data_IF_892800585338
#
_entry.id   IF_892800585338
#
_cell.length_a   1.000
_cell.length_b   1.000
_cell.length_c   1.000
_cell.angle_alpha   90.00
_cell.angle_beta   90.00
_cell.angle_gamma   90.00
#
_symmetry.space_group_name_H-M   'P 1'
#
loop_
_entity.id
_entity.type
_entity.pdbx_description
1 polymer ?
#
# COMPACT_ATOMS: atom_id res chain seq x y z
N UNK A 1 9.60 -12.19 16.12
CA UNK A 1 9.12 -11.03 15.72
C UNK A 1 7.53 -11.36 16.07
N UNK A 2 6.40 -10.82 17.13
CA UNK A 2 5.20 -10.35 17.16
C UNK A 2 4.41 -10.75 15.71
N UNK A 3 3.08 -11.80 16.05
CA UNK A 3 2.38 -12.19 14.93
C UNK A 3 1.65 -11.13 14.19
N UNK A 4 2.70 -10.92 12.94
CA UNK A 4 1.98 -9.57 12.02
C UNK A 4 0.82 -10.30 11.24
N UNK A 5 0.40 -11.37 11.00
CA UNK A 5 -1.10 -12.13 10.80
C UNK A 5 -2.25 -11.41 11.75
N UNK A 6 -2.00 -11.94 12.93
CA UNK A 6 -2.82 -11.40 13.83
C UNK A 6 -2.59 -10.05 14.28
N UNK A 7 -1.90 -9.10 14.16
CA UNK A 7 -1.77 -7.55 13.81
C UNK A 7 -3.14 -7.00 12.94
N UNK A 8 -2.29 -7.33 11.60
CA UNK A 8 -2.84 -7.25 10.47
C UNK A 8 -4.76 -7.26 10.38
N UNK A 9 -4.79 -8.73 11.04
CA UNK A 9 -6.61 -8.82 10.77
C UNK A 9 -7.22 -8.45 12.32
N UNK A 10 -6.36 -7.73 13.29
CA UNK A 10 -7.21 -6.92 14.24
C UNK A 10 -7.42 -5.97 13.89
N UNK A 11 -5.91 -5.19 12.84
CA UNK A 11 -6.53 -4.18 12.23
C UNK A 11 -7.80 -3.74 11.18
N UNK A 12 -8.04 -5.03 10.33
CA UNK A 12 -9.02 -5.68 9.76
C UNK A 12 -10.40 -5.11 10.10
N UNK A 13 -10.44 -6.24 11.44
CA UNK A 13 -11.22 -6.20 12.40
C UNK A 13 -12.45 -4.46 13.13
N UNK A 14 -11.06 -3.75 13.26
CA UNK A 14 -11.46 -2.61 13.75
C UNK A 14 -11.44 -1.40 12.84
N UNK A 15 -11.93 -1.94 11.55
CA UNK A 15 -11.46 -0.72 10.43
C UNK A 15 -12.63 0.25 10.78
N UNK A 16 -12.75 1.30 10.28
CA UNK A 16 -13.64 1.94 10.14
C UNK A 16 -14.21 2.33 8.14
N UNK A 17 -15.41 1.76 8.29
CA UNK A 17 -15.75 1.46 6.85
C UNK A 17 -16.32 2.81 6.38
N UNK A 18 -16.44 3.19 4.78
CA UNK A 18 -17.20 4.67 4.67
C UNK A 18 -17.19 3.94 3.51
N UNK A 19 -17.82 4.93 2.81
CA UNK A 19 -18.80 4.93 1.22
C UNK A 19 -18.95 5.67 0.40
N UNK A 20 -18.32 6.99 1.03
CA UNK A 20 -18.51 7.80 -0.02
C UNK A 20 -16.87 8.62 0.20
N UNK A 21 -16.12 9.46 -1.26
CA UNK A 21 -17.02 8.94 -2.48
C UNK A 21 -16.69 7.67 -3.12
N UNK A 22 -16.28 6.67 -2.29
CA UNK A 22 -16.44 5.23 -2.72
C UNK A 22 -16.42 4.40 -1.34
N UNK A 23 -16.48 3.13 -1.76
CA UNK A 23 -15.86 2.30 -0.56
C UNK A 23 -14.91 2.04 -0.01
N UNK A 24 -14.63 2.82 0.99
CA UNK A 24 -12.95 2.60 1.37
C UNK A 24 -13.19 2.13 2.74
N UNK A 25 -11.88 1.80 4.04
CA UNK A 25 -11.90 1.43 4.96
C UNK A 25 -10.58 2.41 5.36
N UNK A 26 -10.52 2.88 6.52
CA UNK A 26 -9.39 3.08 7.52
C UNK A 26 -8.69 2.46 8.67
N UNK A 27 -7.94 2.09 8.39
CA UNK A 27 -7.01 1.52 9.66
C UNK A 27 -6.40 2.18 10.58
N UNK A 28 -5.96 1.90 11.90
CA UNK A 28 -5.00 2.26 12.69
C UNK A 28 -4.61 0.73 12.78
N UNK A 29 -3.23 0.87 13.14
CA UNK A 29 -1.62 -0.24 13.95
C UNK A 29 -1.73 -1.15 13.02
N UNK A 30 -1.77 -1.51 11.98
CA UNK A 30 -1.79 -2.44 10.68
C UNK A 30 -0.63 -3.17 11.19
N UNK A 31 0.27 -3.01 11.45
CA UNK A 31 1.81 -3.76 11.69
C UNK A 31 1.74 -3.75 13.05
N UNK A 32 2.39 -4.68 13.40
CA UNK A 32 3.58 -4.88 14.69
C UNK A 32 4.63 -3.45 14.79
N UNK A 33 4.79 -2.86 15.72
CA UNK A 33 5.42 -1.63 15.92
C UNK A 33 7.26 -2.15 15.59
N UNK A 34 7.00 -3.17 16.17
CA UNK A 34 8.66 -3.60 15.87
C UNK A 34 8.70 -3.88 13.91
N UNK A 35 7.73 -4.35 13.56
CA UNK A 35 8.19 -4.73 12.17
C UNK A 35 7.90 -3.17 11.29
N UNK A 36 7.03 -2.12 11.76
CA UNK A 36 7.46 -1.15 11.44
C UNK A 36 9.00 -0.05 11.66
N UNK A 37 9.34 -0.33 12.48
CA UNK A 37 10.74 -0.13 13.01
C UNK A 37 11.87 -0.74 11.77
N UNK A 38 11.50 -2.04 11.92
CA UNK A 38 12.47 -2.80 11.18
C UNK A 38 11.94 -2.58 9.07
N UNK A 39 11.04 -2.43 9.05
CA UNK A 39 11.20 -1.47 7.50
C UNK A 39 11.64 -0.19 7.48
N UNK A 40 11.44 0.72 8.37
CA UNK A 40 11.74 2.02 8.29
C UNK A 40 13.77 1.86 8.58
N UNK A 41 14.46 0.99 8.71
CA UNK A 41 15.80 0.48 9.07
C UNK A 41 16.26 -0.09 7.87
N UNK A 42 15.84 -0.70 6.92
CA UNK A 42 15.74 -1.43 6.00
C UNK A 42 16.86 -0.61 4.79
N UNK A 43 17.77 -0.93 4.24
CA UNK A 43 19.13 0.21 3.54
C UNK A 43 18.66 0.09 1.93
N UNK A 44 17.35 0.75 1.79
CA UNK A 44 16.97 1.57 0.88
C UNK A 44 17.25 2.87 0.85
N UNK A 45 17.63 3.37 -0.08
CA UNK A 45 17.86 4.73 -0.21
C UNK A 45 16.58 5.40 -0.82
N UNK A 46 16.08 6.84 -0.18
CA UNK A 46 14.50 6.80 -1.05
C UNK A 46 15.21 7.50 -2.83
N UNK A 47 14.70 7.48 -2.93
CA UNK A 47 15.06 7.48 -4.78
C UNK A 47 14.84 8.84 -4.68
N UNK A 48 15.97 9.47 -5.88
CA UNK A 48 15.95 10.56 -6.51
C UNK A 48 14.72 11.00 -7.22
N UNK A 49 13.80 11.95 -7.08
CA UNK A 49 12.83 11.65 -7.74
C UNK A 49 12.69 13.43 -8.89
N UNK A 50 13.26 12.82 -9.80
CA UNK A 50 13.07 14.07 -10.82
C UNK A 50 11.70 14.06 -11.12
N UNK A 51 11.25 14.96 -12.32
CA UNK A 51 9.92 15.14 -12.90
C UNK A 51 9.11 14.47 -12.91
N UNK A 52 7.99 14.00 -12.39
CA UNK A 52 7.09 12.74 -12.55
C UNK A 52 6.04 13.30 -13.70
N UNK A 53 6.02 14.13 -13.82
CA UNK A 53 4.93 14.31 -14.57
C UNK A 53 3.36 14.08 -14.12
N UNK A 54 3.70 14.07 -12.91
CA UNK A 54 2.34 13.52 -12.18
C UNK A 54 1.80 11.93 -12.68
N UNK A 55 3.10 11.14 -13.16
CA UNK A 55 2.73 9.46 -13.50
C UNK A 55 4.04 9.04 -12.60
N UNK A 56 3.52 7.52 -12.18
CA UNK A 56 4.49 6.73 -11.20
C UNK A 56 5.32 5.92 -11.97
N UNK A 57 5.15 5.56 -13.49
CA UNK A 57 5.97 4.85 -14.18
C UNK A 57 7.31 5.23 -14.55
N UNK A 58 7.53 6.56 -14.09
CA UNK A 58 8.52 7.49 -14.71
C UNK A 58 9.87 7.11 -13.91
N UNK A 59 9.78 6.19 -12.61
CA UNK A 59 10.70 5.91 -11.93
C UNK A 59 10.58 4.23 -11.45
N UNK A 60 10.08 3.56 -12.64
CA UNK A 60 9.76 2.21 -12.28
C UNK A 60 11.34 1.42 -12.16
N UNK A 61 12.43 1.63 -12.21
CA UNK A 61 13.69 0.64 -11.73
C UNK A 61 14.16 1.02 -10.41
N UNK A 62 13.92 2.13 -9.77
CA UNK A 62 14.14 2.36 -8.20
C UNK A 62 12.79 1.97 -7.77
N UNK A 63 11.94 1.76 -7.53
CA UNK A 63 10.97 0.91 -7.28
C UNK A 63 11.66 -0.39 -6.13
N UNK A 64 11.21 -0.78 -5.00
CA UNK A 64 11.23 -1.76 -4.02
C UNK A 64 10.31 -2.41 -4.13
N UNK A 65 10.28 -3.69 -3.76
CA UNK A 65 9.19 -4.68 -3.31
C UNK A 65 10.01 -5.78 -2.25
N UNK A 66 8.85 -6.62 -1.57
CA UNK A 66 9.45 -7.29 -1.03
C UNK A 66 9.05 -8.77 -1.66
N UNK A 67 9.94 -8.85 -2.65
CA UNK A 67 10.11 -9.54 -3.68
C UNK A 67 10.98 -10.98 -2.86
N UNK A 68 11.10 -11.74 -3.68
CA UNK A 68 11.88 -13.15 -3.42
C UNK A 68 13.51 -12.77 -2.70
N UNK A 69 14.06 -11.69 -3.83
CA UNK A 69 15.12 -11.65 -3.23
C UNK A 69 15.49 -10.48 -1.67
N UNK A 70 14.42 -9.51 -1.57
CA UNK A 70 14.20 -9.04 -0.80
C UNK A 70 14.01 -9.80 0.47
N UNK A 71 12.72 -10.60 0.49
CA UNK A 71 12.64 -11.58 1.43
C UNK A 71 14.01 -12.70 2.14
N UNK A 72 14.47 -13.23 1.28
CA UNK A 72 16.05 -13.87 1.45
C UNK A 72 17.18 -13.07 1.97
N UNK A 73 17.22 -11.42 1.78
CA UNK A 73 17.88 -10.73 2.63
C UNK A 73 17.68 -10.43 3.68
N UNK A 74 16.01 -9.90 3.85
CA UNK A 74 15.43 -9.07 4.94
C UNK A 74 14.37 -9.67 6.04
N UNK A 75 14.90 -10.56 6.59
CA UNK A 75 13.46 -11.32 7.32
C UNK A 75 12.29 -10.17 7.38
N UNK A 76 11.90 -8.85 8.07
CA UNK A 76 10.87 -8.48 7.86
C UNK A 76 9.92 -8.19 6.58
N UNK A 77 10.51 -8.27 5.10
CA UNK A 77 10.11 -8.33 4.16
C UNK A 77 9.47 -9.77 3.72
N UNK A 78 10.26 -10.96 4.40
CA UNK A 78 9.36 -12.39 4.19
C UNK A 78 8.17 -12.40 5.35
N UNK A 79 8.72 -12.24 6.17
CA UNK A 79 7.56 -11.80 7.53
C UNK A 79 6.46 -11.59 6.95
N UNK A 80 6.27 -10.35 6.75
CA UNK A 80 5.57 -9.70 6.38
C UNK A 80 4.39 -10.24 5.01
N UNK A 81 5.11 -10.78 3.74
CA UNK A 81 4.91 -11.37 3.14
C UNK A 81 3.87 -13.25 3.16
N UNK A 82 4.40 -13.26 4.40
CA UNK A 82 3.67 -15.02 4.39
C UNK A 82 2.84 -13.97 5.55
N UNK A 83 2.96 -13.46 6.32
CA UNK A 83 1.52 -12.30 6.96
C UNK A 83 0.59 -12.04 5.96
N UNK A 84 0.56 -11.47 5.16
CA UNK A 84 -0.25 -10.78 4.03
C UNK A 84 -0.80 -12.07 3.52
N UNK A 85 -0.56 -13.04 2.94
CA UNK A 85 -0.56 -14.47 2.48
C UNK A 85 -1.50 -15.49 3.05
N UNK A 86 -1.03 -15.42 4.75
CA UNK A 86 -1.75 -16.35 5.86
C UNK A 86 -3.13 -16.14 5.22
N UNK A 87 -3.74 -17.67 5.45
CA UNK A 87 -5.46 -18.02 4.67
C UNK A 87 -6.09 -17.03 5.42
N UNK A 88 -6.08 -17.50 6.89
CA UNK A 88 -6.97 -16.15 8.02
C UNK A 88 -6.52 -14.64 7.47
N UNK A 89 -5.71 -13.92 7.03
CA UNK A 89 -5.51 -13.20 7.04
C UNK A 89 -6.46 -12.25 5.36
N UNK A 90 -5.85 -13.55 4.57
CA UNK A 90 -6.76 -13.31 3.13
C UNK A 90 -8.41 -13.47 3.39
N UNK A 91 -8.75 -14.56 4.24
CA UNK A 91 -10.31 -14.70 4.55
C UNK A 91 -10.69 -13.59 4.99
N UNK A 92 -10.17 -12.81 6.10
CA UNK A 92 -10.56 -11.96 6.60
C UNK A 92 -10.55 -10.56 5.48
N UNK A 93 -9.65 -10.02 4.85
CA UNK A 93 -9.78 -9.35 3.62
C UNK A 93 -10.74 -9.47 2.79
N UNK A 94 -11.45 -10.66 2.33
CA UNK A 94 -12.47 -11.29 1.35
C UNK A 94 -13.71 -10.78 2.17
N UNK A 95 -13.89 -11.09 3.43
CA UNK A 95 -15.27 -11.39 3.94
C UNK A 95 -15.23 -9.76 3.95
N UNK A 96 -14.16 -8.89 4.91
CA UNK A 96 -14.72 -7.02 4.66
C UNK A 96 -14.69 -6.34 3.36
N UNK A 97 -13.97 -6.69 2.20
CA UNK A 97 -13.90 -6.33 1.28
C UNK A 97 -15.18 -6.87 0.59
N UNK A 98 -15.41 -7.68 0.43
CA UNK A 98 -16.35 -8.63 -0.78
C UNK A 98 -15.73 -8.59 -2.01
N UNK A 99 -14.45 -9.18 -1.71
CA UNK A 99 -13.65 -9.28 -2.64
C UNK A 99 -13.52 -11.32 -2.69
N UNK A 100 -12.83 -11.48 -4.05
CA UNK A 100 -12.34 -13.40 -4.60
C UNK A 100 -11.17 -12.27 -4.52
N UNK A 101 -9.91 -13.02 -3.57
CA UNK A 101 -8.29 -13.13 -3.90
C UNK A 101 -7.73 -14.82 -4.69
N UNK A 102 -8.78 -15.44 -4.98
CA UNK A 102 -8.06 -16.90 -5.14
C UNK A 102 -7.42 -16.61 -6.41
N UNK A 103 -6.29 -17.34 -6.41
CA UNK A 103 -5.43 -17.19 -7.91
C UNK A 103 -4.72 -15.98 -7.87
N UNK A 104 -5.05 -15.36 -6.71
CA UNK A 104 -4.27 -13.72 -7.11
C UNK A 104 -2.51 -14.15 -6.72
N UNK A 105 -2.09 -12.96 -7.37
CA UNK A 105 -0.70 -12.66 -6.65
C UNK A 105 -0.66 -11.70 -5.67
N UNK A 106 0.40 -12.01 -4.90
CA UNK A 106 0.55 -10.99 -3.60
C UNK A 106 1.46 -10.10 -4.31
N UNK A 107 1.29 -8.53 -3.96
CA UNK A 107 2.69 -7.73 -4.55
C UNK A 107 3.08 -6.80 -3.33
N UNK A 108 4.04 -6.38 -2.45
CA UNK A 108 4.02 -5.35 -1.75
C UNK A 108 4.80 -4.21 -2.34
N UNK A 109 5.04 -3.26 -2.08
CA UNK A 109 5.92 -2.20 -2.62
C UNK A 109 6.27 -1.17 -1.73
N UNK A 110 7.21 -0.74 -1.09
CA UNK A 110 7.87 -0.25 -0.35
C UNK A 110 8.14 1.61 -1.06
N UNK A 111 7.43 1.99 -0.94
CA UNK A 111 7.39 3.55 -1.30
C UNK A 111 8.32 4.54 -0.57
N UNK A 112 9.05 5.26 -1.27
CA UNK A 112 9.62 6.56 -0.04
C UNK A 112 9.64 7.71 -1.27
N UNK A 113 8.15 8.46 -0.82
CA UNK A 113 8.51 9.79 -1.28
C UNK A 113 9.44 10.96 -1.38
N UNK A 114 9.63 11.83 -2.22
CA UNK A 114 10.34 12.92 -1.51
C UNK A 114 9.63 14.17 -1.88
N UNK A 115 10.11 15.28 -1.42
CA UNK A 115 9.86 16.99 -2.06
C UNK A 115 9.87 17.02 -3.72
N UNK A 116 8.65 17.48 -4.30
CA UNK A 116 8.32 17.32 -5.46
C UNK A 116 7.86 16.49 -6.40
N UNK A 117 7.32 15.34 -5.33
CA UNK A 117 6.49 14.05 -5.78
C UNK A 117 4.99 14.36 -5.66
N UNK A 118 4.52 14.18 -6.92
CA UNK A 118 3.04 14.01 -6.94
C UNK A 118 2.05 13.08 -7.76
N UNK A 119 1.55 13.06 -7.80
CA UNK A 119 0.01 11.57 -8.77
C UNK A 119 -0.94 12.00 -8.73
N UNK A 120 -1.30 12.36 -10.35
CA UNK A 120 -2.28 12.77 -10.72
C UNK A 120 -3.97 12.02 -10.33
N UNK A 121 -4.99 12.26 -10.12
CA UNK A 121 -5.87 11.81 -9.73
C UNK A 121 -5.96 10.87 -10.98
N UNK A 122 -6.46 9.10 -10.45
CA UNK A 122 -6.18 8.24 -11.36
C UNK A 122 -6.90 6.96 -10.16
N UNK A 123 -7.51 6.23 -11.35
CA UNK A 123 -7.92 4.84 -11.10
C UNK A 123 -7.07 3.84 -11.64
N UNK A 124 -6.94 2.70 -10.69
CA UNK A 124 -6.20 1.64 -10.35
C UNK A 124 -6.51 0.94 -11.64
N UNK A 125 -5.56 0.86 -12.41
CA UNK A 125 -6.04 -0.60 -13.35
C UNK A 125 -6.17 -1.85 -13.30
N UNK A 126 -7.06 -2.77 -14.15
CA UNK A 126 -7.75 -3.35 -13.55
C UNK A 126 -7.14 -4.87 -13.59
N UNK A 127 -6.13 -4.46 -13.17
CA UNK A 127 -5.16 -5.96 -12.97
C UNK A 127 -4.87 -5.92 -11.51
N UNK A 128 -5.68 -4.93 -10.66
CA UNK A 128 -5.80 -5.35 -9.22
C UNK A 128 -7.06 -5.62 -8.51
N UNK A 129 -7.28 -6.38 -7.64
CA UNK A 129 -7.95 -7.02 -6.93
C UNK A 129 -8.41 -6.12 -5.92
N UNK A 130 -7.17 -5.89 -5.34
CA UNK A 130 -7.32 -4.81 -3.48
C UNK A 130 -6.05 -4.13 -3.80
N UNK A 131 -6.50 -2.97 -3.30
CA UNK A 131 -5.25 -1.72 -3.03
C UNK A 131 -5.02 -1.90 -1.39
N UNK A 132 -4.40 -1.52 -0.82
CA UNK A 132 -4.04 -1.22 0.56
C UNK A 132 -3.01 0.01 0.36
N UNK A 133 -3.10 0.81 1.03
CA UNK A 133 -1.48 1.71 1.53
C UNK A 133 -1.61 1.52 3.07
N UNK A 134 -0.16 1.44 3.32
CA UNK A 134 -0.07 1.18 4.84
C UNK A 134 0.83 2.75 5.26
N UNK A 135 0.45 4.07 6.12
CA UNK A 135 1.76 4.66 6.08
C UNK A 135 3.09 4.21 7.72
N UNK A 136 3.68 4.43 6.97
CA UNK A 136 4.97 4.08 7.58
C UNK A 136 5.54 5.15 8.72
N UNK A 137 5.56 6.34 8.16
CA UNK A 137 6.15 7.73 9.16
C UNK A 137 5.35 9.10 9.06
N UNK A 138 5.05 9.72 10.42
CA UNK A 138 4.21 10.54 11.10
C UNK A 138 5.16 12.08 9.85
N UNK A 139 3.60 12.59 9.40
CA UNK A 139 4.21 13.82 8.49
C UNK A 139 4.72 14.65 9.69
N UNK A 140 5.27 15.61 9.57
CA UNK A 140 5.32 17.08 9.92
C UNK A 140 4.39 18.02 10.60
N UNK A 141 4.31 18.36 11.65
CA UNK A 141 2.97 19.04 11.72
C UNK A 141 2.82 20.24 10.90
N UNK A 142 1.71 20.33 10.16
CA UNK A 142 1.10 21.03 9.34
C UNK A 142 1.41 20.11 8.20
N UNK A 143 1.91 19.12 7.80
CA UNK A 143 2.06 18.67 6.63
C UNK A 143 0.62 17.51 6.68
N UNK A 144 0.08 17.18 5.58
CA UNK A 144 -0.72 16.08 5.30
C UNK A 144 0.02 14.96 4.55
N UNK A 145 0.63 13.98 4.24
CA UNK A 145 0.59 12.81 3.52
C UNK A 145 -0.21 11.47 3.21
N UNK A 146 -1.22 12.11 3.75
CA UNK A 146 -2.65 11.09 2.92
C UNK A 146 -2.68 10.56 1.78
N UNK A 147 -2.78 9.62 0.99
CA UNK A 147 -3.12 9.48 0.18
C UNK A 147 -4.30 10.22 -0.34
N UNK A 148 -5.07 11.08 -1.06
CA UNK A 148 -5.96 12.08 -1.78
C UNK A 148 -6.77 10.55 -2.24
N UNK A 149 -8.00 11.64 -2.23
CA UNK A 149 -9.61 10.82 -2.40
C UNK A 149 -10.53 11.80 -2.93
N UNK A 150 -11.08 11.24 -4.36
CA UNK A 150 -11.44 12.37 -5.45
C UNK A 150 -12.86 11.57 -5.60
N UNK A 151 -13.99 12.39 -5.63
CA UNK A 151 -15.42 11.77 -6.40
C UNK A 151 -15.33 11.64 -7.49
N UNK A 152 -14.30 12.47 -8.65
CA UNK A 152 -14.16 12.59 -9.79
C UNK A 152 -12.67 12.66 -10.10
N UNK A 153 -12.01 12.59 -11.39
CA UNK A 153 -10.70 13.37 -12.03
C UNK A 153 -10.54 14.69 -11.26
N UNK A 154 -11.27 15.76 -10.93
CA UNK A 154 -11.62 16.94 -10.88
C UNK A 154 -12.13 17.57 -9.74
N UNK A 155 -12.89 16.53 -8.35
CA UNK A 155 -13.26 16.77 -7.03
C UNK A 155 -12.62 16.05 -5.81
N UNK A 156 -11.93 16.57 -5.84
CA UNK A 156 -11.37 16.30 -4.46
C UNK A 156 -11.96 16.37 -3.57
N UNK A 157 -11.75 15.34 -2.52
CA UNK A 157 -12.90 15.08 -1.35
C UNK A 157 -12.44 15.31 0.00
N UNK A 158 -11.01 14.82 0.12
CA UNK A 158 -10.25 15.11 1.59
C UNK A 158 -8.87 13.94 0.97
N UNK A 159 -8.19 13.97 2.49
CA UNK A 159 -6.72 12.70 2.31
C UNK A 159 -6.74 12.01 3.20
N UNK A 160 -7.10 10.13 3.19
CA UNK A 160 -6.50 9.68 3.93
C UNK A 160 -5.84 10.07 5.45
N UNK A 161 -6.06 9.97 6.84
CA UNK A 161 -4.91 10.17 7.63
C UNK A 161 -3.48 9.34 7.66
N UNK A 162 -2.65 10.36 7.35
CA UNK A 162 -1.20 9.58 7.35
C UNK A 162 -0.71 9.47 8.54
N UNK A 163 -1.23 9.15 9.92
CA UNK A 163 -0.66 8.47 11.18
C UNK A 163 0.42 7.36 10.79
N UNK A 164 1.24 7.19 11.45
CA UNK A 164 2.19 6.32 11.32
C UNK A 164 1.25 4.72 11.64
N UNK A 165 1.43 3.94 10.73
CA UNK A 165 0.76 2.58 10.75
C UNK A 165 -0.19 2.46 11.06
N UNK A 166 -1.22 3.77 10.28
CA UNK A 166 -2.22 4.01 9.59
C UNK A 166 -2.53 3.16 8.58
N UNK A 167 -3.58 2.66 7.86
CA UNK A 167 -4.03 2.17 6.52
C UNK A 167 -5.45 2.66 5.78
N UNK A 168 -5.49 2.77 4.35
CA UNK A 168 -6.26 3.19 3.93
C UNK A 168 -6.11 1.64 2.89
N UNK A 169 -7.24 1.31 2.54
CA UNK A 169 -8.43 0.23 1.34
C UNK A 169 -9.07 0.66 0.98
N UNK A 170 -8.97 0.17 -0.50
CA UNK A 170 -10.24 0.51 -1.12
C UNK A 170 -9.99 -0.88 -2.51
N UNK A 171 -11.42 -1.41 -2.94
CA UNK A 171 -10.72 -1.87 -3.64
C UNK A 171 -11.27 -1.33 -5.98
N UNK A 172 -10.25 -1.58 -6.20
CA UNK A 172 -9.92 -0.84 -7.41
C UNK A 172 -11.74 -0.88 -8.50
N UNK A 173 -12.15 0.04 -8.72
CA UNK A 173 -13.00 0.25 -9.70
C UNK A 173 -12.93 1.84 -10.62
N UNK A 174 -13.99 1.55 -11.46
CA UNK A 174 -13.88 3.29 -12.46
C UNK A 174 -14.20 4.45 -11.31
N UNK A 175 -14.65 4.54 -10.61
CA UNK A 175 -14.65 5.44 -9.29
C UNK A 175 -13.94 5.32 -8.58
N UNK A 176 -13.04 4.79 -8.23
CA UNK A 176 -12.18 4.71 -7.20
C UNK A 176 -10.70 5.96 -7.17
N UNK A 177 -11.25 7.03 -7.57
CA UNK A 177 -10.53 7.90 -7.55
C UNK A 177 -9.76 8.97 -6.64
N UNK A 178 -8.52 8.54 -6.73
CA UNK A 178 -7.11 8.85 -6.30
C UNK A 178 -5.62 9.17 -6.47
N UNK A 179 -5.40 10.06 -5.75
CA UNK A 179 -3.88 10.44 -5.82
C UNK A 179 -3.28 10.64 -4.81
N UNK A 180 -1.99 12.29 -5.16
CA UNK A 180 -1.03 12.81 -4.10
C UNK A 180 -1.09 14.36 -4.79
N UNK A 181 -1.33 14.90 -4.32
CA UNK A 181 -1.87 16.18 -5.34
C UNK A 181 -0.07 16.81 -4.46
N UNK A 182 -0.11 18.27 -5.56
CA UNK A 182 1.54 18.29 -5.80
C UNK A 182 1.40 19.59 -3.97
N UNK A 183 1.99 19.22 -2.95
CA UNK A 183 2.31 19.75 -2.19
C UNK A 183 3.65 19.17 -1.39
N UNK A 184 4.07 20.21 -0.19
CA UNK A 184 5.73 19.86 0.19
C UNK A 184 5.66 18.44 0.64
N UNK A 185 7.33 18.18 0.86
CA UNK A 185 7.51 16.65 2.03
C UNK A 185 8.35 17.09 1.83
N UNK A 186 8.63 18.25 3.48
CA UNK A 186 9.72 18.47 3.96
C UNK A 186 10.57 17.11 4.55
N UNK A 187 10.42 15.82 4.33
CA UNK A 187 11.14 14.56 4.51
C UNK A 187 10.80 13.58 3.68
N UNK A 188 10.75 12.34 4.22
CA UNK A 188 10.50 11.20 2.95
C UNK A 188 9.18 10.61 3.87
N UNK A 189 8.49 10.69 3.37
CA UNK A 189 7.06 9.94 2.82
C UNK A 189 6.96 8.49 2.72
N UNK A 190 6.65 7.58 3.55
CA UNK A 190 7.33 6.49 3.88
C UNK A 190 5.75 5.54 3.76
N UNK A 191 6.24 4.69 2.83
CA UNK A 191 4.44 3.63 2.62
C UNK A 191 5.03 2.31 2.18
N UNK A 192 4.17 1.32 2.16
CA UNK A 192 3.58 -0.05 1.72
C UNK A 192 2.34 0.09 0.61
N UNK A 193 2.85 -0.34 -0.14
CA UNK A 193 1.44 -0.49 -0.99
C UNK A 193 1.47 -1.98 -1.02
N UNK A 194 0.13 -2.53 -0.70
CA UNK A 194 -0.17 -3.99 -0.63
C UNK A 194 -1.05 -4.37 -2.10
N UNK A 195 -0.84 -4.87 -2.65
CA UNK A 195 -1.74 -5.50 -3.85
C UNK A 195 -2.45 -6.46 -3.75
N UNK A 196 -3.27 -7.15 -4.34
CA UNK A 196 -3.61 -8.50 -4.86
C UNK A 196 -3.89 -8.08 -6.40
N UNK A 197 -3.30 -8.94 -7.24
CA UNK A 197 -2.81 -8.57 -8.87
C UNK A 197 -3.32 -9.89 -9.52
N UNK A 198 -3.56 -9.92 -10.52
CA UNK A 198 -4.63 -10.98 -11.83
C UNK A 198 -3.12 -11.66 -11.71
N UNK A 199 -3.53 -13.23 -12.46
CA UNK A 199 -2.06 -14.63 -12.60
C UNK A 199 -1.43 -13.59 -13.28
N UNK A 200 -1.56 -13.02 -14.44
CA UNK A 200 -1.33 -12.96 -15.83
C UNK A 200 -0.28 -11.26 -15.72
N UNK A 201 0.29 -11.17 -14.46
CA UNK A 201 0.89 -10.16 -13.82
C UNK A 201 2.52 -10.30 -14.40
N UNK A 202 2.89 -9.31 -15.59
CA UNK A 202 3.96 -9.33 -16.49
C UNK A 202 5.65 -9.40 -15.29
N UNK A 203 5.25 -8.04 -14.40
CA UNK A 203 6.73 -7.96 -13.55
C UNK A 203 6.10 -8.80 -12.56
N UNK A 204 6.44 -10.06 -13.02
CA UNK A 204 6.96 -11.29 -11.82
C UNK A 204 7.77 -11.14 -10.50
N UNK A 205 9.18 -10.25 -10.99
CA UNK A 205 10.17 -9.80 -10.40
C UNK A 205 9.62 -8.51 -9.00
N UNK A 206 8.43 -8.28 -9.22
CA UNK A 206 7.46 -7.11 -8.20
C UNK A 206 6.83 -8.11 -6.93
N UNK A 207 6.79 -9.80 -7.45
CA UNK A 207 5.60 -10.56 -6.71
C UNK A 207 6.28 -10.97 -5.35
N UNK A 208 5.65 -10.89 -4.23
CA UNK A 208 5.90 -11.69 -3.24
C UNK A 208 6.09 -13.56 -3.54
N UNK A 209 5.85 -13.58 -3.78
CA UNK A 209 5.26 -15.00 -4.25
C UNK A 209 5.28 -15.40 -5.44
N UNK A 210 5.82 -15.22 -6.63
CA UNK A 210 5.38 -15.71 -8.17
C UNK A 210 4.61 -16.71 -8.13
N UNK A 211 5.31 -17.63 -7.68
CA UNK A 211 4.64 -19.43 -8.38
C UNK A 211 3.67 -19.84 -7.13
N UNK A 212 3.52 -19.08 -5.80
CA UNK A 212 2.41 -19.59 -4.90
C UNK A 212 1.04 -18.50 -4.78
N UNK A 213 0.13 -18.33 -5.56
CA UNK A 213 -0.78 -17.40 -5.65
C UNK A 213 -1.87 -18.23 -4.53
N UNK A 214 -2.61 -16.85 -4.30
CA UNK A 214 -3.20 -17.26 -2.66
C UNK A 214 -3.95 -18.50 -3.33
N UNK A 215 -4.88 -19.64 -1.97
CA UNK A 215 -4.70 -20.42 -2.55
C UNK A 215 -6.53 -20.40 -2.32
#
# INVERSE_FOLDING_TARGET
>A
MSDAAASIRRALAGADARTEPYRHWLLAEVLPGEAVSAILALPFPPPEIGETAGRRETHNSTRRFFAAEEQARHPVCGALAAAWQAPDTIAAIEAMCSVDLGGSLLRIEYCQDRDGFWLEPHTDIGAKFFTMLVYLADPPAGEDWGTDIFASPVEYVGSAPARRNAGLIFIPGENTWHGFRQRPISGVRRSLIVNYVTPDWRSRHELAFPDKPVA
#
